data_IF_550335034559
#
_entry.id   IF_550335034559
#
_cell.length_a   1.000
_cell.length_b   1.000
_cell.length_c   1.000
_cell.angle_alpha   90.00
_cell.angle_beta   90.00
_cell.angle_gamma   90.00
#
_symmetry.space_group_name_H-M   'P 1'
#
loop_
_entity.id
_entity.type
_entity.pdbx_description
1 polymer ?
#
# COMPACT_ATOMS: atom_id res chain seq x y z
N UNK A 1 -8.74 -42.44 48.98
CA UNK A 1 -9.72 -41.70 48.10
C UNK A 1 -8.80 -40.69 47.88
N UNK A 2 -7.98 -40.45 46.70
CA UNK A 2 -6.80 -39.61 45.81
C UNK A 2 -7.19 -39.43 44.88
N UNK A 3 -7.71 -38.16 44.55
CA UNK A 3 -8.45 -37.44 43.39
C UNK A 3 -7.12 -36.87 42.36
N UNK A 4 -6.86 -37.80 41.33
CA UNK A 4 -5.81 -37.42 40.17
C UNK A 4 -6.58 -35.89 39.36
N UNK A 5 -6.18 -34.87 39.74
CA UNK A 5 -6.53 -33.51 39.16
C UNK A 5 -5.55 -34.21 37.77
N UNK A 6 -6.07 -34.36 36.59
CA UNK A 6 -5.42 -33.66 35.15
C UNK A 6 -5.33 -32.66 35.01
N UNK A 7 -4.23 -32.04 34.67
CA UNK A 7 -4.08 -30.08 34.24
C UNK A 7 -3.91 -30.82 32.63
N UNK A 8 -4.80 -30.94 32.09
CA UNK A 8 -4.95 -30.58 30.20
C UNK A 8 -4.19 -29.25 30.17
N UNK A 9 -2.95 -28.99 29.96
CA UNK A 9 -2.29 -28.16 29.34
C UNK A 9 -2.83 -28.27 27.94
N UNK A 10 -4.06 -27.26 27.45
CA UNK A 10 -3.54 -26.79 26.20
C UNK A 10 -2.87 -26.08 25.64
N UNK A 11 -2.32 -25.99 25.02
CA UNK A 11 -1.12 -25.62 23.82
C UNK A 11 -2.15 -24.45 22.99
N UNK A 12 -2.28 -23.63 22.99
CA UNK A 12 -2.87 -22.70 22.16
C UNK A 12 -2.05 -22.23 20.91
N UNK A 13 -1.94 -22.77 19.87
CA UNK A 13 -1.46 -22.64 18.84
C UNK A 13 -1.16 -20.75 17.96
N UNK A 14 -0.97 -20.06 18.74
CA UNK A 14 -1.01 -18.77 18.20
C UNK A 14 -0.82 -18.88 16.16
N UNK A 15 -1.85 -18.92 15.55
CA UNK A 15 -1.64 -18.76 14.36
C UNK A 15 -0.75 -17.43 13.69
N UNK A 16 0.23 -16.88 13.33
CA UNK A 16 0.83 -15.36 13.11
C UNK A 16 0.23 -15.88 11.66
N UNK A 17 -0.83 -14.55 11.65
CA UNK A 17 -1.59 -14.46 10.05
C UNK A 17 -0.75 -13.29 9.53
N UNK A 18 0.12 -13.69 8.87
CA UNK A 18 0.72 -12.56 7.78
C UNK A 18 -0.37 -11.64 6.86
N UNK A 19 -0.68 -9.91 7.14
CA UNK A 19 -1.53 -9.58 6.72
C UNK A 19 -1.04 -8.90 5.37
N UNK A 20 -1.49 -9.03 4.35
CA UNK A 20 -1.51 -8.22 2.92
C UNK A 20 -1.56 -6.98 3.36
N UNK A 21 -0.90 -5.93 2.94
CA UNK A 21 -1.08 -4.45 3.19
C UNK A 21 -1.98 -4.84 2.00
N UNK A 22 -3.31 -4.04 2.01
CA UNK A 22 -4.03 -3.32 1.16
C UNK A 22 -3.70 -1.81 1.02
N UNK A 23 -3.62 -1.54 -0.60
CA UNK A 23 -3.36 -0.36 -0.85
C UNK A 23 -4.88 -0.12 -1.60
N UNK A 24 -5.34 1.12 -0.80
CA UNK A 24 -6.67 1.50 -1.32
C UNK A 24 -6.09 2.57 -2.39
N UNK A 25 -6.71 2.80 -3.87
CA UNK A 25 -6.11 4.02 -4.58
C UNK A 25 -7.34 4.52 -4.74
N UNK A 26 -7.82 5.81 -4.28
CA UNK A 26 -9.19 6.43 -4.81
C UNK A 26 -8.41 7.56 -5.49
N UNK A 27 -8.75 7.66 -7.10
CA UNK A 27 -8.18 9.10 -8.20
C UNK A 27 -9.89 9.58 -8.66
N UNK A 28 -9.92 10.76 -8.32
CA UNK A 28 -11.07 11.63 -9.11
C UNK A 28 -10.64 12.19 -10.63
N UNK A 29 -11.11 11.58 -11.45
CA UNK A 29 -10.91 12.40 -12.49
C UNK A 29 -11.50 13.85 -12.81
N UNK A 30 -11.36 14.87 -13.04
CA UNK A 30 -12.42 15.72 -13.15
C UNK A 30 -12.39 16.13 -15.15
N UNK A 31 -13.79 16.13 -15.43
CA UNK A 31 -14.27 16.56 -16.62
C UNK A 31 -13.64 15.59 -17.95
N UNK A 32 -14.28 14.86 -18.12
CA UNK A 32 -15.06 13.78 -19.23
C UNK A 32 -14.05 13.80 -20.52
N UNK A 33 -13.37 12.39 -20.23
CA UNK A 33 -12.79 12.42 -21.22
C UNK A 33 -11.92 11.09 -21.13
N UNK A 34 -11.64 10.14 -20.24
CA UNK A 34 -10.93 8.80 -20.07
C UNK A 34 -11.80 8.21 -19.14
N UNK A 35 -12.62 6.65 -19.33
CA UNK A 35 -12.77 6.09 -18.28
C UNK A 35 -11.77 5.51 -17.80
N UNK A 36 -11.69 5.07 -16.59
CA UNK A 36 -10.83 4.12 -15.56
C UNK A 36 -11.20 2.59 -16.08
N UNK A 37 -10.30 1.84 -16.55
CA UNK A 37 -10.75 0.83 -16.70
C UNK A 37 -11.33 -0.16 -15.56
N UNK A 38 -12.33 -0.84 -15.52
CA UNK A 38 -12.56 -1.78 -14.35
C UNK A 38 -11.57 -2.90 -13.38
N UNK A 39 -10.53 -3.29 -14.45
CA UNK A 39 -9.33 -3.90 -13.48
C UNK A 39 -8.54 -2.82 -12.58
N UNK A 40 -8.40 -1.74 -13.12
CA UNK A 40 -7.73 -0.49 -12.88
C UNK A 40 -8.54 0.37 -11.32
N UNK A 41 -10.31 0.10 -11.68
CA UNK A 41 -10.93 0.70 -10.30
C UNK A 41 -10.30 0.14 -9.03
N UNK A 42 -10.00 -1.17 -8.73
CA UNK A 42 -9.60 -1.20 -6.90
C UNK A 42 -8.36 -2.49 -7.58
N UNK A 43 -7.05 -2.03 -6.95
CA UNK A 43 -5.97 -3.28 -7.23
C UNK A 43 -5.60 -2.87 -6.09
N UNK A 44 -5.30 -5.12 -5.71
CA UNK A 44 -4.51 -5.38 -4.46
C UNK A 44 -3.15 -5.36 -5.41
N UNK A 45 -2.41 -4.39 -4.46
CA UNK A 45 -0.79 -4.63 -4.76
C UNK A 45 0.18 -5.50 -3.78
N UNK A 46 0.92 -6.70 -3.69
CA UNK A 46 1.26 -7.25 -3.01
C UNK A 46 3.18 -6.50 -2.99
N UNK A 47 3.55 -5.78 -2.29
CA UNK A 47 4.73 -5.84 -2.70
C UNK A 47 5.93 -6.66 -1.64
N UNK A 48 5.22 -7.37 -0.89
CA UNK A 48 6.02 -8.69 -0.81
C UNK A 48 6.09 -8.83 1.05
N UNK A 49 6.76 -10.02 1.62
CA UNK A 49 6.99 -10.01 2.85
C UNK A 49 8.55 -9.93 3.55
N UNK A 50 8.85 -9.21 4.58
CA UNK A 50 9.89 -8.51 4.70
C UNK A 50 9.98 -8.82 6.46
N UNK A 51 11.56 -9.42 6.59
CA UNK A 51 11.98 -9.50 7.88
C UNK A 51 12.72 -7.87 8.45
N UNK A 52 12.11 -8.03 9.30
CA UNK A 52 12.73 -6.58 10.27
C UNK A 52 13.95 -6.28 9.91
N UNK A 53 14.89 -7.24 10.01
CA UNK A 53 16.24 -7.59 9.99
C UNK A 53 17.06 -7.25 8.54
N UNK A 54 16.19 -6.86 7.51
CA UNK A 54 16.62 -6.60 6.40
C UNK A 54 16.36 -4.88 6.03
N UNK A 55 16.12 -4.53 7.25
CA UNK A 55 16.17 -2.62 7.14
C UNK A 55 16.85 -2.92 8.22
N UNK A 56 18.32 -2.11 7.91
CA UNK A 56 19.56 -2.20 8.57
C UNK A 56 20.27 -0.55 9.05
N UNK A 57 19.35 0.30 8.06
CA UNK A 57 19.55 1.83 8.58
C UNK A 57 18.56 2.63 7.74
N UNK A 58 18.24 3.69 7.84
CA UNK A 58 17.14 4.66 7.90
C UNK A 58 17.19 4.31 5.89
N UNK A 59 16.37 4.65 5.44
CA UNK A 59 16.49 5.26 3.64
C UNK A 59 16.67 3.19 3.32
N UNK A 60 16.70 1.91 3.77
CA UNK A 60 16.75 1.34 2.93
C UNK A 60 15.21 0.85 2.52
N UNK A 61 15.33 0.83 1.40
CA UNK A 61 14.67 -0.28 0.62
C UNK A 61 13.68 -1.58 0.25
N UNK A 62 13.61 -2.11 1.17
CA UNK A 62 13.10 -3.89 0.05
C UNK A 62 11.47 -3.49 -0.62
N UNK A 63 11.49 -4.23 -1.52
CA UNK A 63 10.56 -4.78 -2.58
C UNK A 63 10.29 -3.76 -3.79
N UNK A 64 9.37 -3.68 -4.44
CA UNK A 64 8.68 -2.89 -5.45
C UNK A 64 8.18 -4.02 -6.14
N UNK A 65 6.84 -3.31 -6.29
CA UNK A 65 5.98 -3.28 -6.90
C UNK A 65 5.11 -2.49 -7.62
N UNK A 66 4.59 -3.34 -9.38
CA UNK A 66 4.68 -2.09 -10.30
C UNK A 66 2.74 -1.79 -10.12
N UNK A 67 2.49 -0.36 -10.52
CA UNK A 67 1.19 -0.13 -10.51
C UNK A 67 0.79 0.19 -11.97
N UNK A 68 0.25 -0.07 -12.39
CA UNK A 68 -0.35 0.28 -14.04
C UNK A 68 -1.42 0.58 -13.56
N UNK A 69 -1.91 1.88 -14.15
CA UNK A 69 -3.42 2.31 -14.32
C UNK A 69 -3.87 2.23 -15.88
N UNK A 70 -5.26 1.77 -16.49
CA UNK A 70 -5.30 1.73 -17.47
C UNK A 70 -6.41 2.58 -17.97
N UNK A 71 -6.59 3.78 -18.64
CA UNK A 71 -7.57 4.62 -18.99
C UNK A 71 -7.90 4.43 -20.49
N UNK A 72 -9.24 4.40 -20.50
CA UNK A 72 -10.09 4.27 -21.99
C UNK A 72 -10.65 5.22 -22.37
N UNK A 73 -11.01 5.07 -23.59
CA UNK A 73 -11.85 5.83 -24.25
C UNK A 73 -11.66 7.79 -24.00
N UNK A 74 -10.37 7.49 -24.54
CA UNK A 74 -9.84 8.85 -23.58
C UNK A 74 -10.39 9.93 -24.94
N UNK A 75 -10.89 11.09 -25.05
CA UNK A 75 -11.20 12.19 -25.97
C UNK A 75 -9.56 12.41 -26.41
N UNK A 76 -9.94 13.01 -27.76
CA UNK A 76 -8.49 13.38 -28.68
C UNK A 76 -8.29 14.81 -28.29
N UNK A 77 -8.55 15.68 -27.19
CA UNK A 77 -8.41 16.96 -26.62
C UNK A 77 -7.25 16.50 -25.20
N UNK A 78 -7.37 15.44 -24.75
CA UNK A 78 -6.71 14.94 -23.35
C UNK A 78 -5.04 14.32 -23.92
N UNK A 79 -4.25 15.55 -24.12
CA UNK A 79 -2.99 14.79 -24.03
C UNK A 79 -2.29 14.51 -23.27
N UNK A 80 -2.86 14.22 -21.60
CA UNK A 80 -2.24 14.10 -20.94
C UNK A 80 -2.48 13.88 -19.42
N UNK A 81 -2.43 13.35 -18.19
CA UNK A 81 -2.88 13.55 -16.97
C UNK A 81 -1.87 13.79 -16.08
N UNK A 82 -2.63 13.74 -15.09
CA UNK A 82 -1.51 13.52 -13.67
C UNK A 82 -2.96 13.18 -12.29
N UNK A 83 -1.64 12.69 -11.51
CA UNK A 83 -2.16 11.48 -10.53
C UNK A 83 -1.98 12.03 -9.16
N UNK A 84 -3.07 11.63 -8.05
CA UNK A 84 -2.74 11.86 -7.29
C UNK A 84 -3.22 11.09 -6.12
N UNK A 85 -1.95 10.43 -5.02
CA UNK A 85 -2.56 9.58 -4.17
C UNK A 85 -2.94 10.11 -2.65
N UNK A 86 -3.61 9.70 -2.28
CA UNK A 86 -4.33 9.96 -1.21
C UNK A 86 -4.34 8.53 -0.29
N UNK A 87 -3.85 8.93 1.12
CA UNK A 87 -3.69 8.43 2.45
C UNK A 87 -3.54 8.87 3.33
N UNK A 88 -3.35 7.99 5.06
CA UNK A 88 -2.70 8.23 5.95
C UNK A 88 -1.23 8.00 5.89
N UNK A 89 -0.79 9.64 6.40
CA UNK A 89 0.94 9.58 6.05
C UNK A 89 1.54 9.07 7.50
N UNK A 90 2.84 8.85 6.68
CA UNK A 90 3.64 8.08 8.34
C UNK A 90 4.00 9.04 8.77
N UNK A 91 3.95 8.41 10.16
CA UNK A 91 4.07 9.87 11.31
C UNK A 91 5.65 10.61 11.56
N UNK A 92 6.19 9.66 11.04
CA UNK A 92 7.59 10.11 11.14
C UNK A 92 8.07 10.35 9.45
N UNK A 93 7.74 10.37 8.46
CA UNK A 93 8.25 10.50 7.31
C UNK A 93 6.58 10.86 6.61
N UNK A 94 5.98 11.87 6.70
CA UNK A 94 4.54 11.99 6.18
C UNK A 94 4.81 12.45 4.61
N UNK A 95 5.97 12.33 3.99
CA UNK A 95 5.80 12.17 2.38
C UNK A 95 5.73 10.05 1.86
N UNK A 96 5.65 10.02 2.79
CA UNK A 96 5.81 8.01 2.78
C UNK A 96 3.66 7.65 3.24
N UNK A 97 3.11 6.82 2.67
CA UNK A 97 1.56 5.94 2.95
C UNK A 97 2.56 5.29 4.62
N UNK A 98 1.66 5.58 5.96
CA UNK A 98 1.63 4.89 6.70
C UNK A 98 1.08 3.19 6.34
N UNK A 99 1.70 2.64 6.92
CA UNK A 99 0.95 1.16 7.00
C UNK A 99 -0.53 1.26 8.26
N UNK A 100 -1.16 0.42 7.82
CA UNK A 100 -2.65 0.28 8.33
C UNK A 100 -3.27 -1.05 8.73
N UNK A 101 -3.21 -1.51 9.77
CA UNK A 101 -3.82 -2.68 9.98
C UNK A 101 -5.07 -3.03 9.78
N UNK A 102 -5.72 -3.20 8.72
CA UNK A 102 -7.56 -3.19 8.36
C UNK A 102 -8.04 -4.51 8.79
N UNK A 103 -7.53 -5.08 9.29
CA UNK A 103 -7.56 -6.41 10.02
C UNK A 103 -7.97 -6.65 11.59
N UNK A 104 -7.42 -5.24 12.14
CA UNK A 104 -7.55 -4.78 13.48
C UNK A 104 -6.68 -5.65 14.70
N UNK A 105 -5.79 -6.31 14.07
CA UNK A 105 -5.08 -7.35 15.01
C UNK A 105 -3.72 -6.81 15.74
N UNK A 106 -3.78 -5.20 15.30
CA UNK A 106 -2.76 -4.46 16.15
C UNK A 106 -1.42 -4.63 16.11
N UNK A 107 -0.64 -5.51 15.18
CA UNK A 107 0.48 -5.78 14.55
C UNK A 107 1.25 -5.18 13.49
N UNK A 108 1.05 -4.39 13.26
CA UNK A 108 1.91 -3.65 12.17
C UNK A 108 3.41 -3.09 12.62
N UNK A 109 3.98 -3.07 11.62
CA UNK A 109 5.58 -2.92 12.16
C UNK A 109 5.53 -1.44 11.81
N UNK A 110 6.36 -0.95 12.72
CA UNK A 110 6.94 0.28 12.76
C UNK A 110 8.26 0.69 12.08
N UNK A 111 8.11 2.12 11.75
CA UNK A 111 9.52 2.78 11.33
C UNK A 111 9.79 2.54 10.02
N UNK A 112 8.66 2.03 8.63
CA UNK A 112 8.53 1.47 7.81
C UNK A 112 7.38 2.22 7.03
N UNK A 113 7.43 2.48 6.05
CA UNK A 113 6.74 3.20 5.03
C UNK A 113 6.06 2.94 3.58
N UNK A 114 5.60 2.78 3.16
CA UNK A 114 5.45 2.91 1.70
C UNK A 114 5.56 4.17 0.55
N UNK A 115 6.40 3.76 -0.08
CA UNK A 115 7.10 5.20 -1.22
C UNK A 115 5.83 4.70 -2.33
N UNK A 116 5.57 6.01 -3.43
CA UNK A 116 5.70 5.56 -4.53
C UNK A 116 5.95 6.82 -5.12
N UNK A 117 6.50 5.85 -6.42
CA UNK A 117 7.24 6.41 -7.54
C UNK A 117 6.78 6.38 -8.88
N UNK A 118 7.21 7.61 -9.12
CA UNK A 118 6.96 7.76 -11.29
C UNK A 118 7.82 6.50 -12.02
N UNK A 119 7.55 6.52 -13.30
CA UNK A 119 7.96 5.95 -14.06
C UNK A 119 9.94 6.30 -14.11
N UNK A 120 10.12 7.31 -13.65
CA UNK A 120 11.80 7.66 -13.56
C UNK A 120 12.20 7.60 -12.43
N UNK A 121 11.60 7.06 -11.03
CA UNK A 121 11.85 6.60 -10.53
C UNK A 121 12.07 8.06 -9.05
N UNK A 122 10.90 9.21 -9.24
CA UNK A 122 11.18 10.12 -8.50
C UNK A 122 9.74 9.83 -7.82
N UNK A 123 9.62 10.56 -6.38
CA UNK A 123 8.77 10.48 -5.80
C UNK A 123 7.62 11.20 -6.09
N UNK A 124 6.64 10.65 -6.17
CA UNK A 124 4.92 11.17 -5.92
C UNK A 124 4.92 11.44 -4.54
N UNK A 125 4.97 12.61 -3.70
CA UNK A 125 4.54 12.74 -2.77
C UNK A 125 3.36 12.72 -1.92
N UNK A 126 2.55 12.26 -1.06
CA UNK A 126 1.44 11.43 -0.61
C UNK A 126 0.66 13.09 -0.54
N UNK A 127 -1.12 12.53 -1.09
CA UNK A 127 -1.79 13.88 -0.63
C UNK A 127 -1.26 14.94 -1.74
N UNK A 128 -0.51 14.96 -2.87
CA UNK A 128 -0.18 15.51 -3.53
C UNK A 128 0.04 15.27 -4.98
N UNK A 129 0.07 16.26 -6.05
CA UNK A 129 -0.05 16.04 -7.64
C UNK A 129 1.24 15.63 -7.90
N UNK A 130 1.38 14.66 -8.76
CA UNK A 130 2.43 14.46 -9.90
C UNK A 130 2.62 15.80 -11.11
N UNK A 131 4.03 14.92 -11.27
CA UNK A 131 4.05 15.42 -12.51
C UNK A 131 2.75 15.56 -13.60
N UNK A 132 2.69 16.07 -14.20
CA UNK A 132 1.99 15.73 -15.73
C UNK A 132 2.81 14.55 -16.58
N UNK A 133 2.45 13.84 -16.79
CA UNK A 133 2.48 12.38 -17.72
C UNK A 133 1.69 12.89 -19.62
N UNK A 134 1.84 12.50 -20.68
CA UNK A 134 1.49 11.94 -21.59
C UNK A 134 0.72 10.81 -21.80
N UNK A 135 -0.54 10.87 -22.31
CA UNK A 135 -1.14 10.06 -22.32
C UNK A 135 -1.12 9.48 -24.35
#
# INVERSE_FOLDING_TARGET
>A
MKAFVFFLMSTLSLAAMAHDGTVNITGSIYASSCDVDSNSQTKNIRIGDFAANSFSSVGDVQGKALLSITLNNCTAEIAGGAITFSGDADTDNTTLLALSDTSGGGNMASGVGVEVLDKDGGQIPLNSQSKPFAL
#
